data_IF_943629656130
#
_entry.id   IF_943629656130
#
_cell.length_a   1.000
_cell.length_b   1.000
_cell.length_c   1.000
_cell.angle_alpha   90.00
_cell.angle_beta   90.00
_cell.angle_gamma   90.00
#
_symmetry.space_group_name_H-M   'P 1'
#
loop_
_entity.id
_entity.type
_entity.pdbx_description
1 polymer ?
#
# COMPACT_ATOMS: atom_id res chain seq x y z
N UNK A 1 37.47 -26.82 -6.13
CA UNK A 1 37.00 -28.01 -6.68
C UNK A 1 35.97 -28.66 -5.49
N UNK A 2 34.82 -28.45 -5.67
CA UNK A 2 34.03 -29.68 -6.06
C UNK A 2 33.83 -31.01 -5.15
N UNK A 3 32.89 -30.58 -4.05
CA UNK A 3 32.31 -31.77 -3.29
C UNK A 3 30.67 -31.62 -3.74
N UNK A 4 30.93 -32.42 -5.04
CA UNK A 4 29.51 -32.79 -5.08
C UNK A 4 29.07 -33.69 -4.29
N UNK A 5 27.54 -33.41 -4.76
CA UNK A 5 26.49 -34.61 -4.65
C UNK A 5 25.43 -35.12 -3.81
N UNK A 6 24.26 -35.27 -3.77
CA UNK A 6 23.22 -35.57 -3.25
C UNK A 6 22.43 -34.14 -2.51
N UNK A 7 21.61 -33.64 -3.06
CA UNK A 7 20.26 -34.25 -2.91
C UNK A 7 19.54 -33.80 -4.24
N UNK A 8 19.12 -34.40 -5.28
CA UNK A 8 18.01 -33.90 -6.34
C UNK A 8 17.13 -35.01 -6.17
N UNK A 9 15.91 -34.17 -5.25
CA UNK A 9 14.55 -34.62 -5.39
C UNK A 9 13.21 -33.69 -6.41
N UNK A 10 13.17 -34.47 -6.83
CA UNK A 10 12.41 -33.60 -7.75
C UNK A 10 11.12 -33.69 -7.10
N UNK A 11 10.07 -31.86 -7.07
CA UNK A 11 8.61 -32.35 -6.64
C UNK A 11 8.34 -31.49 -8.14
N UNK A 12 8.13 -32.36 -9.19
CA UNK A 12 7.02 -31.26 -10.43
C UNK A 12 5.93 -31.20 -9.88
N UNK A 13 5.56 -29.88 -9.48
CA UNK A 13 3.95 -29.25 -9.33
C UNK A 13 3.53 -29.23 -10.22
N UNK A 14 3.13 -29.93 -10.90
CA UNK A 14 1.99 -29.29 -12.37
C UNK A 14 1.46 -28.15 -12.66
N UNK A 15 1.98 -27.83 -13.53
CA UNK A 15 1.72 -26.31 -14.77
C UNK A 15 0.00 -26.91 -14.74
N UNK A 16 -0.92 -26.15 -14.30
CA UNK A 16 -2.45 -26.35 -14.73
C UNK A 16 -2.68 -25.28 -15.73
N UNK A 17 -3.14 -25.56 -16.65
CA UNK A 17 -3.34 -25.01 -17.40
C UNK A 17 -5.23 -24.81 -17.80
N UNK A 18 -5.80 -23.74 -17.33
CA UNK A 18 -7.06 -23.36 -17.80
C UNK A 18 -7.08 -22.53 -18.94
N UNK A 19 -7.39 -23.40 -19.86
CA UNK A 19 -8.85 -23.34 -20.52
C UNK A 19 -9.25 -22.24 -20.36
N UNK A 20 -10.06 -22.06 -21.54
CA UNK A 20 -10.89 -20.87 -22.56
C UNK A 20 -11.97 -21.68 -22.24
N UNK A 21 -13.20 -21.05 -21.77
CA UNK A 21 -14.16 -21.40 -21.72
C UNK A 21 -15.42 -20.70 -22.34
N UNK A 22 -15.81 -20.36 -23.52
CA UNK A 22 -17.08 -19.33 -23.88
C UNK A 22 -17.98 -19.54 -22.72
N UNK A 23 -18.90 -18.72 -22.56
CA UNK A 23 -20.17 -18.36 -22.45
C UNK A 23 -21.07 -18.50 -21.37
N UNK A 24 -21.36 -18.04 -20.58
CA UNK A 24 -23.15 -17.44 -19.58
C UNK A 24 -22.78 -17.77 -18.93
N UNK A 25 -23.43 -16.87 -17.47
CA UNK A 25 -24.51 -17.21 -16.76
C UNK A 25 -23.54 -17.41 -14.84
N UNK A 26 -23.67 -16.46 -14.73
CA UNK A 26 -23.71 -15.85 -12.70
C UNK A 26 -22.98 -17.41 -11.97
N UNK A 27 -21.95 -16.87 -12.15
CA UNK A 27 -21.02 -17.42 -10.55
C UNK A 27 -21.39 -16.41 -9.67
N UNK A 28 -21.04 -16.85 -8.45
CA UNK A 28 -20.71 -15.65 -7.32
C UNK A 28 -19.58 -15.28 -7.02
N UNK A 29 -19.32 -13.90 -6.76
CA UNK A 29 -17.77 -13.10 -6.67
C UNK A 29 -16.65 -13.74 -6.59
N UNK A 30 -15.68 -13.78 -7.74
CA UNK A 30 -14.39 -14.35 -7.80
C UNK A 30 -13.85 -13.09 -6.76
N UNK A 31 -13.25 -13.45 -5.58
CA UNK A 31 -12.75 -12.77 -4.67
C UNK A 31 -11.00 -12.23 -5.20
N UNK A 32 -10.89 -11.95 -6.61
CA UNK A 32 -9.74 -11.62 -7.00
C UNK A 32 -9.67 -11.00 -8.42
N UNK A 33 -10.88 -9.98 -8.78
CA UNK A 33 -11.06 -9.00 -9.01
C UNK A 33 -10.32 -7.75 -9.38
N UNK A 34 -9.35 -7.82 -9.67
CA UNK A 34 -8.07 -6.39 -10.12
C UNK A 34 -8.21 -5.31 -10.75
N UNK A 35 -10.04 -5.26 -11.33
CA UNK A 35 -10.47 -4.03 -12.27
C UNK A 35 -10.55 -3.09 -11.19
N UNK A 36 -10.68 -2.67 -9.84
CA UNK A 36 -11.24 -1.71 -9.14
C UNK A 36 -9.59 -0.95 -8.50
N UNK A 37 -8.49 -1.95 -8.49
CA UNK A 37 -7.56 -0.63 -7.99
C UNK A 37 -7.14 0.43 -8.75
N UNK A 38 -7.23 1.19 -8.29
CA UNK A 38 -7.43 2.66 -9.04
C UNK A 38 -7.06 3.96 -8.24
N UNK A 39 -6.36 4.95 -8.41
CA UNK A 39 -6.21 6.21 -8.36
C UNK A 39 -7.18 7.04 -9.30
N UNK A 40 -8.29 7.92 -9.00
CA UNK A 40 -9.11 8.63 -10.15
C UNK A 40 -9.00 10.04 -9.43
N UNK A 41 -8.67 10.62 -10.41
CA UNK A 41 -8.38 12.21 -10.81
C UNK A 41 -9.20 13.02 -11.80
N UNK A 42 -9.38 14.33 -11.25
CA UNK A 42 -10.09 14.93 -12.46
C UNK A 42 -9.20 14.62 -13.95
N UNK A 43 -7.94 14.48 -14.20
CA UNK A 43 -7.37 13.70 -15.31
C UNK A 43 -7.91 12.35 -15.87
N UNK A 44 -8.54 12.10 -14.85
CA UNK A 44 -8.09 10.70 -15.27
C UNK A 44 -8.12 9.01 -14.45
N UNK A 45 -8.09 8.10 -14.51
CA UNK A 45 -8.31 6.96 -13.84
C UNK A 45 -6.41 6.53 -13.85
N UNK A 46 -6.05 6.07 -12.79
CA UNK A 46 -4.91 5.69 -12.74
C UNK A 46 -4.72 4.38 -11.90
N UNK A 47 -4.31 3.02 -12.76
CA UNK A 47 -4.19 2.05 -12.14
C UNK A 47 -3.26 1.70 -10.99
N UNK A 48 -3.56 1.31 -10.01
CA UNK A 48 -2.54 0.75 -8.63
C UNK A 48 -1.59 -0.85 -9.02
N UNK A 49 -0.67 -0.32 -9.53
CA UNK A 49 0.20 -1.57 -9.71
C UNK A 49 1.13 -2.23 -8.47
N UNK A 50 1.46 -1.68 -7.33
CA UNK A 50 2.01 -2.09 -6.09
C UNK A 50 1.46 -0.90 -4.88
N UNK A 51 1.22 -1.81 -4.03
CA UNK A 51 0.75 -1.15 -2.27
C UNK A 51 1.56 -1.57 -1.50
N UNK A 52 2.45 -0.42 -0.79
CA UNK A 52 3.16 -1.17 0.34
C UNK A 52 2.76 -0.47 1.32
N UNK A 53 3.08 -1.07 2.08
CA UNK A 53 2.37 -1.13 4.11
C UNK A 53 3.79 -1.07 4.75
N UNK A 54 4.49 0.24 4.85
CA UNK A 54 5.31 0.59 6.11
C UNK A 54 5.53 0.55 7.74
N UNK A 55 5.54 -0.14 7.91
CA UNK A 55 5.54 -0.37 9.84
C UNK A 55 6.73 0.54 10.65
N UNK A 56 6.40 2.04 10.81
CA UNK A 56 7.68 2.51 11.93
C UNK A 56 7.38 2.37 12.64
N UNK A 57 6.70 1.48 13.80
CA UNK A 57 6.64 1.34 15.37
C UNK A 57 5.66 2.19 16.04
N UNK A 58 6.01 2.44 17.35
CA UNK A 58 5.13 3.38 17.85
C UNK A 58 5.42 4.56 17.41
N UNK A 59 4.17 5.27 17.23
CA UNK A 59 4.60 7.16 17.13
C UNK A 59 5.21 7.66 18.34
N UNK A 60 5.84 8.81 17.66
CA UNK A 60 6.69 9.19 19.26
C UNK A 60 5.52 10.01 19.84
N UNK A 61 5.97 10.32 21.18
CA UNK A 61 5.45 10.65 22.13
C UNK A 61 3.47 10.03 22.51
N UNK A 62 3.51 9.12 22.32
CA UNK A 62 2.00 8.48 22.45
C UNK A 62 2.40 7.46 23.25
N UNK A 63 0.75 6.84 24.45
CA UNK A 63 1.46 5.67 24.51
C UNK A 63 0.04 4.89 23.79
N UNK A 64 0.90 4.03 23.18
CA UNK A 64 -0.05 2.88 21.96
C UNK A 64 -0.50 3.32 20.73
N UNK A 65 -0.08 4.15 19.98
CA UNK A 65 -0.23 4.44 18.77
C UNK A 65 0.72 3.96 17.96
N UNK A 66 0.54 3.67 16.62
CA UNK A 66 1.49 2.85 15.50
C UNK A 66 1.35 3.80 14.28
N UNK A 67 3.04 4.14 14.20
CA UNK A 67 2.82 4.68 12.78
C UNK A 67 3.00 3.55 11.47
N UNK A 68 1.77 3.17 10.50
CA UNK A 68 2.00 2.75 9.58
C UNK A 68 1.42 3.06 8.58
N UNK A 69 1.86 3.37 7.51
CA UNK A 69 2.12 4.41 6.16
C UNK A 69 1.93 3.50 5.20
N UNK A 70 0.73 3.54 3.85
CA UNK A 70 0.30 3.41 2.95
C UNK A 70 0.97 3.74 1.91
N UNK A 71 1.82 3.46 1.19
CA UNK A 71 2.07 4.05 -0.38
C UNK A 71 1.17 3.27 -1.81
N UNK A 72 0.96 4.09 -2.51
CA UNK A 72 0.33 3.52 -3.64
C UNK A 72 0.90 3.85 -4.34
N UNK A 73 1.61 2.89 -5.35
CA UNK A 73 2.16 3.45 -6.63
C UNK A 73 1.48 2.81 -8.16
N UNK A 74 0.78 3.89 -8.66
CA UNK A 74 0.67 3.54 -10.28
C UNK A 74 1.35 2.86 -10.93
N UNK A 75 0.80 2.41 -12.22
CA UNK A 75 2.17 1.65 -13.35
C UNK A 75 2.90 3.09 -13.63
N UNK A 76 3.64 2.30 -13.89
CA UNK A 76 5.40 2.89 -13.98
C UNK A 76 6.10 3.43 -13.11
N UNK A 77 5.03 2.95 -11.88
CA UNK A 77 6.05 2.57 -10.63
C UNK A 77 6.43 2.12 -9.78
N UNK A 78 8.14 1.88 -9.31
CA UNK A 78 8.51 0.24 -8.90
C UNK A 78 8.96 0.75 -7.62
N UNK A 79 9.01 -0.41 -6.75
CA UNK A 79 9.90 -0.12 -5.85
C UNK A 79 10.95 -1.52 -5.48
N UNK A 80 12.13 -1.32 -5.31
CA UNK A 80 13.13 -1.69 -5.11
C UNK A 80 13.39 -1.89 -3.60
N UNK A 81 12.66 -3.04 -2.82
CA UNK A 81 13.34 -3.67 -1.68
C UNK A 81 14.60 -3.82 -0.85
N UNK A 82 15.32 -4.63 -2.34
CA UNK A 82 17.12 -4.04 -2.19
C UNK A 82 18.09 -2.96 -1.78
N UNK A 83 17.31 -2.05 -2.29
CA UNK A 83 17.50 -0.83 -2.16
C UNK A 83 16.88 0.09 -1.30
N UNK A 84 15.95 -0.04 -1.06
CA UNK A 84 14.61 0.49 -0.47
C UNK A 84 14.55 1.98 -1.54
N UNK A 85 14.45 1.88 -2.73
CA UNK A 85 14.46 2.95 -3.99
C UNK A 85 13.33 2.64 -4.43
N UNK A 86 12.68 3.63 -4.63
CA UNK A 86 11.56 4.34 -5.55
C UNK A 86 12.02 4.43 -7.15
N UNK A 87 11.49 4.11 -8.04
CA UNK A 87 11.97 3.95 -9.71
C UNK A 87 10.76 4.15 -10.65
N UNK A 88 11.28 5.20 -11.62
CA UNK A 88 10.00 5.06 -12.56
C UNK A 88 9.51 6.70 -12.36
N UNK A 89 8.01 7.21 -12.85
CA UNK A 89 7.33 7.70 -12.97
C UNK A 89 6.08 7.69 -13.37
N UNK A 90 4.99 8.44 -12.56
CA UNK A 90 3.22 7.76 -12.47
C UNK A 90 2.67 7.97 -11.53
N UNK A 91 1.49 8.30 -11.41
CA UNK A 91 0.57 8.60 -10.07
C UNK A 91 0.93 7.91 -8.75
N UNK A 92 1.35 8.49 -7.94
CA UNK A 92 1.36 7.79 -6.45
C UNK A 92 0.11 8.58 -5.29
N UNK A 93 -0.03 7.65 -4.52
CA UNK A 93 -0.67 8.33 -3.30
C UNK A 93 0.09 7.44 -2.11
N UNK A 94 0.30 8.68 -0.94
CA UNK A 94 0.61 8.55 0.41
C UNK A 94 -0.19 8.84 1.51
N UNK A 95 -0.15 8.07 2.68
CA UNK A 95 -0.90 8.21 3.76
C UNK A 95 -0.44 7.66 4.94
N UNK A 96 0.30 8.98 5.73
CA UNK A 96 0.44 8.62 6.82
C UNK A 96 -0.15 8.07 7.85
N UNK A 97 -0.56 6.71 8.02
CA UNK A 97 -1.43 6.16 9.29
C UNK A 97 -1.44 6.17 10.41
N UNK A 98 -2.08 6.45 11.40
CA UNK A 98 -2.16 6.13 12.87
C UNK A 98 -2.69 4.96 13.48
N UNK A 99 -2.21 3.83 13.59
CA UNK A 99 -3.04 2.39 14.09
C UNK A 99 -3.17 2.40 15.54
N UNK A 100 -4.01 1.77 15.81
CA UNK A 100 -3.81 1.24 17.55
C UNK A 100 -2.81 0.08 17.78
N UNK A 101 -2.49 -0.62 16.70
CA UNK A 101 -2.06 -2.05 16.62
C UNK A 101 -0.54 -2.06 15.81
N UNK A 102 0.40 -2.74 16.45
CA UNK A 102 1.65 -2.92 15.73
C UNK A 102 1.52 -3.52 14.35
N UNK A 103 1.84 -3.46 13.49
CA UNK A 103 2.74 -4.73 12.51
C UNK A 103 1.29 -4.71 11.38
N UNK A 104 -0.11 -4.10 11.52
CA UNK A 104 -1.20 -3.55 10.91
C UNK A 104 -2.10 -2.65 11.30
N UNK A 105 -3.09 -2.21 10.08
CA UNK A 105 -3.99 -1.04 10.54
C UNK A 105 -5.24 -2.24 10.77
N UNK A 106 -6.14 -1.90 11.72
CA UNK A 106 -7.41 -2.60 11.79
C UNK A 106 -8.72 -1.88 10.92
N UNK A 107 -9.71 -2.59 10.89
CA UNK A 107 -11.03 -2.07 10.42
C UNK A 107 -11.21 -0.82 11.26
N UNK A 108 -11.65 0.45 9.85
CA UNK A 108 -12.03 1.43 11.06
C UNK A 108 -12.24 2.28 9.70
N UNK A 109 -12.77 3.32 10.42
CA UNK A 109 -12.45 4.67 9.69
C UNK A 109 -11.59 5.88 10.33
N UNK A 110 -10.59 6.25 9.62
CA UNK A 110 -9.45 7.29 9.79
C UNK A 110 -10.04 8.18 9.43
N UNK A 111 -9.62 9.38 10.70
CA UNK A 111 -9.90 10.67 9.86
C UNK A 111 -8.66 11.01 9.72
N UNK A 112 -8.66 12.47 8.93
CA UNK A 112 -7.85 13.58 9.02
C UNK A 112 -7.14 14.46 10.08
N UNK A 113 -6.33 14.22 10.34
CA UNK A 113 -5.42 14.82 11.97
C UNK A 113 -4.65 15.52 11.61
N UNK A 114 -4.32 16.66 11.60
CA UNK A 114 -3.10 17.75 11.59
C UNK A 114 -2.71 18.27 12.85
N UNK A 115 -3.10 17.28 14.06
CA UNK A 115 -2.17 17.77 15.49
C UNK A 115 -1.41 16.69 15.48
N UNK A 116 -0.52 17.25 16.51
CA UNK A 116 0.75 16.22 17.28
C UNK A 116 1.00 16.17 18.43
N UNK A 117 1.10 14.94 19.27
CA UNK A 117 0.75 13.77 18.20
C UNK A 117 -0.75 13.00 17.74
N UNK A 118 -0.35 12.96 16.34
CA UNK A 118 -1.86 12.22 15.91
C UNK A 118 -2.13 10.95 16.52
N UNK A 119 -3.67 10.87 17.00
CA UNK A 119 -4.87 9.73 17.32
C UNK A 119 -4.72 8.79 17.06
N UNK A 120 -5.03 7.08 17.79
CA UNK A 120 -5.65 5.98 17.05
C UNK A 120 -7.09 6.42 15.55
N UNK A 121 -6.74 5.82 14.70
CA UNK A 121 -7.69 5.85 13.65
C UNK A 121 -7.55 7.17 12.80
N UNK A 122 -6.46 7.39 13.27
CA UNK A 122 -6.44 8.85 12.03
C UNK A 122 -5.30 8.91 11.12
N UNK A 123 -5.24 9.50 10.25
CA UNK A 123 -4.11 10.18 9.11
C UNK A 123 -3.37 11.32 9.29
N UNK A 124 -2.23 11.69 8.50
CA UNK A 124 -1.44 13.08 8.70
C UNK A 124 -1.74 13.98 7.54
N UNK A 125 -1.11 15.43 8.19
CA UNK A 125 -1.24 16.28 6.99
C UNK A 125 -0.29 15.69 5.71
N UNK A 126 1.02 15.23 6.28
CA UNK A 126 2.14 14.54 5.05
C UNK A 126 1.36 13.31 4.36
N UNK A 127 0.31 13.80 4.67
CA UNK A 127 -0.66 12.14 3.30
C UNK A 127 -0.82 13.58 1.94
N UNK A 128 -0.72 12.95 0.73
CA UNK A 128 -0.73 13.23 -0.45
C UNK A 128 -0.77 12.33 -2.10
N UNK A 129 -1.42 12.90 -2.27
CA UNK A 129 -1.88 12.26 -3.75
C UNK A 129 -0.93 12.80 -4.91
N UNK A 130 -0.02 12.47 -5.57
CA UNK A 130 1.34 12.96 -6.60
C UNK A 130 1.28 12.43 -7.86
N UNK A 131 2.23 13.40 -8.65
CA UNK A 131 2.35 13.10 -10.12
C UNK A 131 4.07 13.36 -10.22
N UNK A 132 4.49 11.72 -10.14
CA UNK A 132 6.00 11.74 -9.94
C UNK A 132 6.67 11.80 -11.69
N UNK A 133 7.35 12.32 -11.66
CA UNK A 133 8.43 12.52 -12.92
C UNK A 133 9.41 11.87 -13.18
N UNK A 134 9.43 12.07 -11.38
CA UNK A 134 11.12 11.16 -11.52
C UNK A 134 11.22 10.64 -10.12
N UNK A 135 11.22 9.59 -9.28
CA UNK A 135 10.96 8.51 -8.35
C UNK A 135 12.70 8.91 -7.93
N UNK A 136 13.52 8.55 -8.20
CA UNK A 136 14.90 8.31 -8.27
C UNK A 136 15.50 9.77 -8.09
N UNK A 137 14.66 10.65 -7.80
CA UNK A 137 15.49 12.18 -7.80
C UNK A 137 14.36 12.98 -6.89
N UNK A 138 13.31 12.46 -6.64
CA UNK A 138 12.04 12.49 -5.73
C UNK A 138 11.50 13.90 -6.31
N UNK A 139 11.58 13.83 -7.66
CA UNK A 139 10.82 14.60 -8.29
C UNK A 139 9.40 14.62 -8.52
N UNK A 140 8.43 15.40 -8.33
CA UNK A 140 6.98 15.45 -8.13
C UNK A 140 6.22 16.73 -7.91
N UNK A 141 4.78 16.43 -8.09
CA UNK A 141 3.82 17.52 -8.09
C UNK A 141 2.91 16.99 -6.93
N UNK A 142 2.73 17.86 -6.03
CA UNK A 142 1.14 17.54 -5.41
C UNK A 142 0.37 17.64 -6.12
N UNK A 143 -0.72 17.04 -6.45
CA UNK A 143 -1.99 17.79 -7.11
C UNK A 143 -2.94 17.64 -6.39
N UNK A 144 -3.14 16.74 -4.79
CA UNK A 144 -4.14 16.64 -3.64
C UNK A 144 -3.98 16.42 -2.64
N UNK A 145 -4.04 17.39 -1.56
CA UNK A 145 -3.85 16.83 -0.18
C UNK A 145 -5.13 16.45 0.49
N UNK A 146 -5.03 14.90 0.99
CA UNK A 146 -6.20 14.34 1.46
C UNK A 146 -6.81 14.80 2.76
N UNK A 147 -8.02 14.98 2.98
CA UNK A 147 -8.72 15.58 4.38
C UNK A 147 -10.03 14.90 4.70
N UNK A 148 -10.42 14.07 3.68
CA UNK A 148 -11.60 13.43 4.09
C UNK A 148 -11.67 11.76 4.27
N UNK A 149 -12.57 11.08 5.03
CA UNK A 149 -12.48 9.89 5.68
C UNK A 149 -11.79 8.51 4.84
N UNK A 150 -10.71 8.16 5.59
CA UNK A 150 -10.28 6.92 4.60
C UNK A 150 -10.64 5.50 5.59
N UNK A 151 -11.54 4.78 4.95
CA UNK A 151 -11.91 3.26 5.63
C UNK A 151 -11.06 2.46 5.19
N UNK A 152 -10.96 1.61 6.44
CA UNK A 152 -10.18 -0.08 5.89
C UNK A 152 -10.51 -0.86 6.52
N UNK A 153 -10.74 -1.54 5.80
CA UNK A 153 -11.41 -2.93 5.72
C UNK A 153 -10.25 -4.15 6.06
N UNK A 154 -9.90 -5.26 6.89
CA UNK A 154 -8.91 -5.99 6.72
C UNK A 154 -9.61 -7.34 7.07
N UNK A 155 -8.99 -8.53 5.98
CA UNK A 155 -8.90 -9.73 6.68
C UNK A 155 -8.14 -10.80 6.45
N UNK A 156 -7.18 -11.09 7.47
CA UNK A 156 -6.33 -11.38 7.24
C UNK A 156 -5.34 -10.61 6.99
N UNK A 157 -4.27 -10.82 5.91
CA UNK A 157 -3.36 -10.18 5.46
C UNK A 157 -3.62 -9.03 4.10
N UNK A 158 -4.95 -9.60 3.58
CA UNK A 158 -6.20 -9.21 2.60
C UNK A 158 -6.53 -7.77 3.44
N UNK A 159 -6.19 -6.33 2.44
CA UNK A 159 -7.22 -5.11 3.01
C UNK A 159 -7.56 -4.29 1.68
N UNK A 160 -9.12 -4.07 2.01
CA UNK A 160 -9.53 -3.09 1.71
C UNK A 160 -9.19 -1.19 1.81
N UNK A 161 -8.71 -0.61 1.06
CA UNK A 161 -8.70 0.58 1.29
C UNK A 161 -9.64 1.53 0.37
N UNK A 162 -10.11 2.04 0.98
CA UNK A 162 -11.02 3.35 0.02
C UNK A 162 -11.12 4.60 0.99
N UNK A 163 -10.87 5.68 -0.35
CA UNK A 163 -10.56 7.15 -0.31
C UNK A 163 -11.37 7.68 -0.93
N UNK A 164 -12.39 9.19 -1.14
CA UNK A 164 -12.70 9.94 -1.59
C UNK A 164 -12.96 11.75 -1.19
N UNK A 165 -12.59 12.20 -1.92
CA UNK A 165 -12.97 13.54 -1.74
C UNK A 165 -12.68 14.21 -2.86
N UNK A 166 -14.34 14.94 -3.46
CA UNK A 166 -14.57 15.21 -4.53
C UNK A 166 -14.63 14.58 -5.80
N UNK A 167 -13.20 14.97 -6.76
CA UNK A 167 -12.84 14.66 -7.58
C UNK A 167 -12.10 13.49 -7.59
N UNK A 168 -11.13 13.42 -6.31
CA UNK A 168 -10.16 12.47 -5.98
C UNK A 168 -10.85 11.10 -5.28
N UNK A 169 -10.22 9.50 -5.82
CA UNK A 169 -10.64 8.94 -5.06
C UNK A 169 -9.44 8.05 -5.04
N UNK A 170 -9.06 6.97 -4.04
CA UNK A 170 -8.41 5.95 -4.42
C UNK A 170 -9.10 4.44 -3.71
N UNK A 171 -9.15 3.62 -4.01
CA UNK A 171 -9.96 2.53 -4.24
C UNK A 171 -9.05 1.15 -4.36
N UNK A 172 -8.88 0.20 -3.69
CA UNK A 172 -7.90 -0.79 -3.80
C UNK A 172 -8.18 -1.90 -2.68
N UNK A 173 -8.27 -3.24 -3.48
CA UNK A 173 -8.56 -3.86 -2.84
C UNK A 173 -7.11 -5.67 -2.99
N UNK A 174 -6.16 -5.71 -1.72
CA UNK A 174 -5.41 -6.69 -2.13
C UNK A 174 -4.48 -7.23 -1.25
N UNK A 175 -3.26 -7.51 -1.31
CA UNK A 175 -2.39 -7.87 -0.27
C UNK A 175 -1.06 -7.07 -0.65
N UNK A 176 -0.75 -5.92 0.49
CA UNK A 176 0.10 -4.93 0.28
C UNK A 176 1.83 -5.73 0.76
N UNK A 177 2.40 -4.81 0.21
CA UNK A 177 4.02 -5.58 0.65
C UNK A 177 4.59 -5.48 1.86
N UNK A 178 4.20 -5.35 2.51
CA UNK A 178 4.74 -5.56 3.99
C UNK A 178 6.33 -4.86 4.21
N UNK A 179 6.72 -4.24 4.38
CA UNK A 179 8.17 -3.46 4.96
C UNK A 179 8.17 -2.99 6.48
N UNK A 180 8.78 -3.61 7.51
CA UNK A 180 9.00 -3.26 8.76
C UNK A 180 10.23 -2.17 8.59
N UNK A 181 9.78 -1.33 9.45
CA UNK A 181 10.67 0.26 9.20
C UNK A 181 11.19 0.19 10.98
N UNK A 182 10.30 -0.64 11.55
CA UNK A 182 10.85 -0.25 13.18
C UNK A 182 12.04 -0.10 14.21
N UNK A 183 13.23 -0.84 13.28
CA UNK A 183 14.51 -0.47 13.52
C UNK A 183 14.86 0.85 12.94
N UNK A 184 14.75 1.73 12.17
CA UNK A 184 14.82 2.59 11.93
C UNK A 184 14.26 3.50 12.71
N UNK A 185 13.35 3.83 13.09
CA UNK A 185 12.44 4.33 14.43
C UNK A 185 13.27 4.81 15.63
N UNK A 186 13.96 3.87 15.82
CA UNK A 186 14.92 3.01 17.11
C UNK A 186 16.55 4.14 17.12
N UNK A 187 16.64 4.68 15.88
CA UNK A 187 17.87 5.21 15.14
C UNK A 187 18.10 6.78 15.37
N UNK A 188 17.33 7.39 15.68
CA UNK A 188 16.71 8.60 15.88
C UNK A 188 16.66 9.17 17.28
N UNK A 189 16.24 8.12 18.04
CA UNK A 189 16.47 8.40 19.65
C UNK A 189 17.74 8.62 20.34
N UNK A 190 18.51 9.66 19.99
CA UNK A 190 19.63 9.89 20.93
C UNK A 190 19.85 11.61 20.61
#
# INVERSE_FOLDING_TARGET
MKNLFRLLMLLCVSIFTLSCGDGDATSPQDPGNSDNNVISTPAGDFQISTVILEDYGLWEDTDNTFNLDFTFLGEGLTYNSSSEQYLGSGMAAYFEMVGPSEGYLPDGDYSYDDDWPAGAYTYTDSSELVDITDAANEEYTVIHNPTSTVTIERDGSFYTFSYSSGSYSIQYSGVPVFVDRTSRSMATKK
#
